data_IF_590187778578
#
_entry.id   IF_590187778578
#
_cell.length_a   1.000
_cell.length_b   1.000
_cell.length_c   1.000
_cell.angle_alpha   90.00
_cell.angle_beta   90.00
_cell.angle_gamma   90.00
#
_symmetry.space_group_name_H-M   'P 1'
#
loop_
_entity.id
_entity.type
_entity.pdbx_description
1 polymer ?
#
# COMPACT_ATOMS: atom_id res chain seq x y z
N UNK A 1 3.37 6.52 -8.41
CA UNK A 1 4.46 5.48 -8.98
C UNK A 1 3.47 4.55 -9.59
N UNK A 2 4.00 3.83 -10.35
CA UNK A 2 3.60 2.75 -11.56
C UNK A 2 2.68 3.31 -12.57
N UNK A 3 2.47 4.72 -12.81
CA UNK A 3 0.87 5.15 -13.68
C UNK A 3 1.69 4.89 -15.40
N UNK A 4 2.55 4.66 -15.46
CA UNK A 4 3.14 4.22 -17.04
C UNK A 4 2.80 2.61 -17.35
N UNK A 5 3.06 2.22 -16.18
CA UNK A 5 2.71 0.58 -16.17
C UNK A 5 0.86 0.36 -16.38
N UNK A 6 0.08 0.67 -15.37
CA UNK A 6 -1.06 1.02 -15.33
C UNK A 6 -1.77 1.54 -16.95
N UNK A 7 -0.81 2.34 -17.60
CA UNK A 7 -1.70 3.15 -18.45
C UNK A 7 -1.31 1.99 -19.82
N UNK A 8 0.14 1.60 -20.01
CA UNK A 8 0.40 0.30 -20.59
C UNK A 8 -0.72 -0.59 -20.93
N UNK A 9 -1.35 -1.44 -19.38
CA UNK A 9 -1.84 -2.09 -19.17
C UNK A 9 -3.30 -2.12 -19.64
N UNK A 10 -3.61 -0.73 -19.59
CA UNK A 10 -5.02 -0.62 -19.96
C UNK A 10 -4.97 -0.21 -20.96
N UNK A 11 -4.08 0.04 -21.93
CA UNK A 11 -3.52 0.00 -23.47
C UNK A 11 -4.03 -1.68 -24.11
N UNK A 12 -3.45 -2.15 -23.10
CA UNK A 12 -3.18 -3.54 -23.75
C UNK A 12 -4.87 -4.31 -23.80
N UNK A 13 -5.90 -4.30 -22.59
CA UNK A 13 -7.13 -4.55 -22.68
C UNK A 13 -7.70 -4.02 -23.52
N UNK A 14 -7.93 -2.50 -24.09
CA UNK A 14 -8.52 -1.77 -25.03
C UNK A 14 -8.35 -2.50 -26.34
N UNK A 15 -7.07 -2.81 -26.38
CA UNK A 15 -6.51 -3.36 -27.86
C UNK A 15 -6.79 -4.53 -27.47
N UNK A 16 -6.82 -5.47 -27.01
CA UNK A 16 -7.28 -6.86 -27.15
C UNK A 16 -8.58 -7.22 -26.12
N UNK A 17 -9.73 -6.63 -26.25
CA UNK A 17 -10.65 -7.11 -25.66
C UNK A 17 -11.17 -8.65 -25.51
N UNK A 18 -10.82 -9.54 -26.12
CA UNK A 18 -11.03 -10.56 -25.78
C UNK A 18 -9.67 -11.32 -25.75
N UNK A 19 -8.71 -11.11 -26.03
CA UNK A 19 -7.15 -11.79 -25.37
C UNK A 19 -6.75 -10.97 -24.45
N UNK A 20 -7.24 -10.12 -23.55
CA UNK A 20 -7.57 -9.53 -22.24
C UNK A 20 -7.70 -11.24 -21.04
N UNK A 21 -8.55 -11.69 -21.76
CA UNK A 21 -9.32 -13.31 -21.28
C UNK A 21 -8.22 -14.31 -21.20
N UNK A 22 -7.60 -14.61 -22.30
CA UNK A 22 -6.61 -15.41 -22.69
C UNK A 22 -5.12 -15.81 -22.32
N UNK A 23 -5.01 -13.75 -21.49
CA UNK A 23 -3.66 -14.01 -20.58
C UNK A 23 -2.52 -13.31 -21.68
N UNK A 24 -3.26 -12.21 -22.67
CA UNK A 24 -2.08 -11.77 -24.17
C UNK A 24 -1.48 -10.49 -23.13
N UNK A 25 -2.16 -10.11 -21.90
CA UNK A 25 -1.85 -8.98 -21.09
C UNK A 25 -0.89 -8.92 -20.11
N UNK A 26 -0.59 -10.63 -19.73
CA UNK A 26 -0.36 -10.81 -18.34
C UNK A 26 1.23 -10.80 -18.25
N UNK A 27 2.25 -10.43 -19.21
CA UNK A 27 3.40 -9.74 -18.85
C UNK A 27 3.24 -8.47 -18.12
N UNK A 28 2.72 -7.40 -18.73
CA UNK A 28 1.95 -6.32 -17.79
C UNK A 28 1.64 -6.26 -16.73
N UNK A 29 0.63 -7.40 -16.51
CA UNK A 29 0.02 -7.28 -14.82
C UNK A 29 1.46 -7.78 -14.10
N UNK A 30 2.74 -8.71 -14.40
CA UNK A 30 3.17 -9.02 -13.12
C UNK A 30 4.13 -8.19 -13.35
N UNK A 31 4.52 -6.94 -14.16
CA UNK A 31 5.18 -5.59 -13.52
C UNK A 31 4.18 -4.78 -13.39
N UNK A 32 2.94 -4.66 -13.12
CA UNK A 32 1.96 -4.20 -12.39
C UNK A 32 2.19 -4.48 -10.95
N UNK A 33 1.51 -6.03 -10.71
CA UNK A 33 1.94 -6.28 -9.37
C UNK A 33 3.40 -6.28 -8.83
N UNK A 34 4.50 -6.20 -8.95
CA UNK A 34 5.81 -5.70 -8.98
C UNK A 34 5.66 -4.69 -8.39
N UNK A 35 5.21 -3.45 -9.10
CA UNK A 35 5.24 -1.96 -8.67
C UNK A 35 4.26 -1.80 -7.80
N UNK A 36 3.81 -2.32 -7.59
CA UNK A 36 2.20 -2.24 -6.47
C UNK A 36 3.12 -2.74 -5.30
N UNK A 37 3.67 -4.53 -5.23
CA UNK A 37 4.51 -4.75 -3.82
C UNK A 37 5.06 -3.80 -3.27
N UNK A 38 5.88 -3.08 -4.35
CA UNK A 38 7.04 -2.43 -3.76
C UNK A 38 6.53 -0.43 -3.27
N UNK A 39 5.35 -0.30 -3.89
CA UNK A 39 4.82 0.63 -3.28
C UNK A 39 4.69 0.11 -1.69
N UNK A 40 3.74 -1.02 -1.62
CA UNK A 40 3.06 -1.59 0.01
C UNK A 40 3.84 -1.67 0.61
N UNK A 41 4.93 -2.23 -0.03
CA UNK A 41 6.37 -2.18 0.97
C UNK A 41 7.09 -0.68 2.17
N UNK A 42 6.79 -0.16 1.14
CA UNK A 42 7.43 1.19 1.67
C UNK A 42 5.95 1.73 2.13
N UNK A 43 4.76 1.95 1.87
CA UNK A 43 4.08 2.58 2.53
C UNK A 43 3.91 1.84 4.01
N UNK A 44 3.97 -0.02 3.87
CA UNK A 44 3.78 -0.49 5.45
C UNK A 44 4.64 0.27 6.23
N UNK A 45 5.96 -0.04 5.94
CA UNK A 45 7.19 0.50 6.88
C UNK A 45 6.91 2.12 7.55
N UNK A 46 6.36 2.90 6.22
CA UNK A 46 5.83 4.17 7.27
C UNK A 46 4.54 3.88 8.19
N UNK A 47 3.77 3.03 7.67
CA UNK A 47 2.76 3.55 8.62
C UNK A 47 2.88 2.74 10.25
N UNK A 48 4.33 1.63 9.83
CA UNK A 48 4.23 1.00 11.26
C UNK A 48 5.43 2.21 12.23
N UNK A 49 6.42 2.62 11.40
CA UNK A 49 6.95 3.73 12.18
C UNK A 49 5.63 4.58 13.20
N UNK A 50 4.89 5.00 12.31
CA UNK A 50 3.70 6.45 13.10
C UNK A 50 3.04 5.10 13.91
N UNK A 51 1.92 4.03 13.39
CA UNK A 51 2.09 3.42 14.48
C UNK A 51 2.40 3.06 15.62
N UNK A 52 3.81 3.44 15.78
CA UNK A 52 4.82 2.88 17.02
C UNK A 52 4.77 4.15 17.92
N UNK A 53 4.75 5.25 17.15
CA UNK A 53 5.22 6.53 17.51
C UNK A 53 3.49 7.02 18.10
N UNK A 54 2.51 6.58 17.47
CA UNK A 54 1.40 6.75 18.10
C UNK A 54 1.48 6.11 19.65
N UNK A 55 1.50 4.69 19.52
CA UNK A 55 1.23 3.61 20.79
C UNK A 55 1.90 4.31 21.62
N UNK A 56 2.86 4.81 21.52
CA UNK A 56 4.13 5.16 22.73
C UNK A 56 3.39 6.37 23.05
N UNK A 57 2.98 7.28 22.58
CA UNK A 57 2.45 8.79 22.88
C UNK A 57 0.49 8.21 23.64
N UNK A 58 0.17 7.35 23.16
CA UNK A 58 -1.02 6.70 23.80
C UNK A 58 -0.95 6.18 25.20
N UNK A 59 0.63 5.71 24.93
CA UNK A 59 0.49 4.48 26.39
C UNK A 59 0.79 6.08 27.92
N UNK A 60 2.06 6.98 27.22
CA UNK A 60 2.13 8.13 28.12
C UNK A 60 0.97 8.68 28.75
N UNK A 61 -0.03 8.88 27.84
CA UNK A 61 -1.19 9.67 28.19
C UNK A 61 -2.44 9.19 28.99
N UNK A 62 -2.05 7.24 29.33
CA UNK A 62 -3.18 6.29 29.89
C UNK A 62 -1.87 6.58 31.16
N UNK A 63 -0.90 6.55 31.19
CA UNK A 63 -0.01 6.83 32.47
C UNK A 63 -0.44 7.81 33.20
N UNK A 64 -0.21 8.96 32.86
CA UNK A 64 -1.33 10.18 33.02
C UNK A 64 -2.28 10.69 33.34
N UNK A 65 -2.79 9.58 32.98
CA UNK A 65 -4.18 10.09 33.33
C UNK A 65 -4.36 9.07 34.46
N UNK A 66 -3.56 7.68 34.98
CA UNK A 66 -3.96 7.01 36.22
C UNK A 66 -3.42 7.53 36.83
N UNK A 67 -2.19 8.45 37.23
CA UNK A 67 -1.18 9.28 37.92
C UNK A 67 -2.86 10.39 38.43
N UNK A 68 -2.89 11.47 37.97
CA UNK A 68 -3.96 12.47 38.19
C UNK A 68 -5.07 11.62 38.66
N UNK A 69 -5.38 10.90 38.57
CA UNK A 69 -6.79 10.02 38.97
C UNK A 69 -6.57 9.65 40.24
N UNK A 70 -4.80 9.49 40.77
CA UNK A 70 -4.86 8.60 42.10
C UNK A 70 -4.10 9.96 43.36
N UNK A 71 -4.25 10.87 42.49
CA UNK A 71 -3.38 12.16 43.47
C UNK A 71 -5.28 13.39 44.07
#
# INVERSE_FOLDING_TARGET
MCVEIIEEFQRCHIDHPIGKFFGECTDLKVKLDKCFRQEKAVKRKANFEESKKLKEILRAQRQANVEIREE
#
